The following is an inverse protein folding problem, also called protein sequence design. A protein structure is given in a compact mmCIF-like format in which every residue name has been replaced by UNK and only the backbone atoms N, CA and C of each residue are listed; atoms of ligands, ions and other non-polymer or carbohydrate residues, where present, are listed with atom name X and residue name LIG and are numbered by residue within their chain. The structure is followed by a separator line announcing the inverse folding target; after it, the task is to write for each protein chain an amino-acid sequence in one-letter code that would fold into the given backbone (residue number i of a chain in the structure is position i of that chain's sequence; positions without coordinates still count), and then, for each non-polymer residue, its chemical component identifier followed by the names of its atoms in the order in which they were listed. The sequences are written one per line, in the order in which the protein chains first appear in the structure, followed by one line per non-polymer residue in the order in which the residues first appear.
data_IF_917120088328
#
_entry.id   IF_917120088328
#
_cell.length_a   1.000
_cell.length_b   1.000
_cell.length_c   1.000
_cell.angle_alpha   90.00
_cell.angle_beta   90.00
_cell.angle_gamma   90.00
#
_symmetry.space_group_name_H-M   'P 1'
#
loop_
_entity.id
_entity.type
_entity.pdbx_description
1 polymer ?
#
# COMPACT_ATOMS: atom_id res chain seq x y z
N UNK A 1 -1.88 -9.78 16.68
CA UNK A 1 -3.05 -8.74 16.50
C UNK A 1 -3.09 -8.97 14.69
N UNK A 2 -2.01 -8.96 14.00
CA UNK A 2 -2.18 -9.42 12.61
C UNK A 2 -3.20 -10.73 12.55
N UNK A 3 -2.58 -11.93 13.14
CA UNK A 3 -3.19 -13.45 12.90
C UNK A 3 -4.39 -13.45 13.45
N UNK A 4 -4.62 -12.64 14.06
CA UNK A 4 -6.20 -13.22 15.05
C UNK A 4 -7.18 -12.08 14.22
N UNK A 5 -6.93 -11.01 13.40
CA UNK A 5 -7.57 -10.39 12.17
C UNK A 5 -7.48 -10.69 10.92
N UNK A 6 -6.66 -11.89 10.31
CA UNK A 6 -6.83 -12.73 9.36
C UNK A 6 -7.96 -13.92 9.45
N UNK A 7 -8.37 -14.30 10.86
CA UNK A 7 -9.55 -15.03 10.78
C UNK A 7 -11.04 -14.99 10.20
N UNK A 8 -10.71 -13.47 10.23
CA UNK A 8 -12.01 -12.97 10.08
C UNK A 8 -11.91 -12.02 8.39
N UNK A 9 -10.34 -11.60 8.03
CA UNK A 9 -10.22 -11.04 6.85
C UNK A 9 -9.51 -11.71 5.99
N UNK A 10 -9.36 -11.76 4.62
CA UNK A 10 -8.46 -12.52 3.81
C UNK A 10 -6.83 -11.71 3.75
N UNK A 11 -7.03 -10.31 3.69
CA UNK A 11 -5.52 -9.52 4.52
C UNK A 11 -5.60 -8.67 5.01
N UNK A 12 -4.50 -7.77 5.73
CA UNK A 12 -4.64 -6.94 6.89
C UNK A 12 -3.28 -5.89 6.27
N UNK A 13 -3.95 -4.73 6.29
CA UNK A 13 -2.74 -3.47 5.95
C UNK A 13 -2.58 -3.08 7.28
N UNK A 14 -0.97 -2.72 7.37
CA UNK A 14 -0.17 -2.02 8.16
C UNK A 14 -0.81 -0.55 7.94
N UNK A 15 -1.53 0.30 8.96
CA UNK A 15 -1.10 1.86 8.87
C UNK A 15 -0.21 2.56 10.04
N UNK A 16 0.97 3.18 9.69
CA UNK A 16 1.76 3.65 10.26
C UNK A 16 1.29 5.11 10.68
N UNK A 17 1.24 5.15 12.20
CA UNK A 17 1.01 6.22 12.85
C UNK A 17 1.85 6.92 13.54
N UNK A 18 2.58 8.01 12.79
CA UNK A 18 3.67 8.61 12.83
C UNK A 18 3.71 9.64 14.04
N UNK A 19 4.37 9.52 15.30
CA UNK A 19 3.86 10.03 15.77
C UNK A 19 5.00 11.66 16.83
N UNK A 20 6.35 11.48 15.38
CA UNK A 20 7.32 12.65 15.02
C UNK A 20 7.15 13.53 13.87
N UNK A 21 8.35 14.42 13.86
CA UNK A 21 7.72 15.37 12.90
C UNK A 21 8.69 15.03 11.63
N UNK A 22 7.76 14.97 10.65
CA UNK A 22 8.04 14.46 9.39
C UNK A 22 8.10 15.95 8.23
N UNK A 23 9.43 15.66 7.43
CA UNK A 23 9.24 16.52 6.44
C UNK A 23 8.24 16.85 5.88
N UNK A 24 8.03 17.82 5.18
CA UNK A 24 7.15 18.71 4.30
C UNK A 24 6.83 18.14 3.39
N UNK A 25 7.94 17.67 2.51
CA UNK A 25 8.08 16.69 1.22
C UNK A 25 7.31 15.34 1.20
N UNK A 26 7.84 14.80 2.32
CA UNK A 26 7.31 13.45 2.49
C UNK A 26 5.33 13.31 2.69
N UNK A 27 5.37 14.16 3.82
CA UNK A 27 3.65 14.35 4.17
C UNK A 27 3.06 14.58 2.56
N UNK A 28 3.44 15.33 1.72
CA UNK A 28 3.18 16.45 0.41
C UNK A 28 2.98 14.60 -0.09
N UNK A 29 3.80 14.07 -0.76
CA UNK A 29 3.88 12.88 -1.48
C UNK A 29 3.27 12.05 -0.97
N UNK A 30 2.84 11.22 0.55
CA UNK A 30 2.26 10.29 0.82
C UNK A 30 0.30 10.64 0.52
N UNK A 31 0.25 12.25 0.50
CA UNK A 31 -1.18 12.49 0.43
C UNK A 31 -1.50 12.31 -1.26
N UNK A 32 -0.61 12.72 -1.84
CA UNK A 32 -0.63 12.77 -3.00
C UNK A 32 -0.53 11.38 -4.04
N UNK A 33 -0.29 10.19 -3.51
CA UNK A 33 -0.33 8.61 -3.43
C UNK A 33 -1.86 8.42 -2.95
N UNK A 34 -1.67 8.79 -2.10
CA UNK A 34 -3.06 8.23 -1.50
C UNK A 34 -4.50 8.79 -1.96
N UNK A 35 -4.03 9.96 -3.00
CA UNK A 35 -5.66 10.60 -3.47
C UNK A 35 -5.49 10.25 -4.82
N UNK A 36 -4.32 9.92 -5.52
CA UNK A 36 -3.70 9.28 -6.90
C UNK A 36 -4.84 7.59 -6.67
N UNK A 37 -4.50 6.49 -5.78
CA UNK A 37 -5.31 5.39 -5.59
C UNK A 37 -6.44 5.76 -4.98
N UNK A 38 -6.87 6.10 -3.69
CA UNK A 38 -8.33 6.49 -2.91
C UNK A 38 -9.25 6.50 -3.80
N UNK A 39 -8.91 7.72 -4.34
CA UNK A 39 -10.19 8.33 -5.39
C UNK A 39 -10.66 7.45 -6.64
N UNK A 40 -10.30 6.85 -7.53
CA UNK A 40 -10.63 6.29 -8.44
C UNK A 40 -11.43 4.75 -8.28
N UNK A 41 -10.74 4.30 -6.95
CA UNK A 41 -11.42 3.08 -6.12
C UNK A 41 -12.39 3.02 -5.20
N UNK A 42 -12.71 4.65 -4.76
CA UNK A 42 -13.41 4.96 -3.68
C UNK A 42 -13.04 4.26 -2.01
N UNK A 43 -11.63 4.07 -2.06
CA UNK A 43 -10.60 3.66 -0.42
C UNK A 43 -10.56 4.81 0.28
N UNK A 44 -10.44 4.04 1.53
CA UNK A 44 -9.97 4.60 2.62
C UNK A 44 -8.63 4.64 3.38
N UNK A 45 -7.55 3.89 2.12
CA UNK A 45 -6.26 3.65 2.91
C UNK A 45 -5.47 4.97 2.85
N UNK A 46 -4.69 4.89 4.23
CA UNK A 46 -3.51 6.21 4.48
C UNK A 46 -2.40 5.64 4.20
N UNK A 47 -1.89 4.86 3.93
CA UNK A 47 -0.26 4.29 3.85
C UNK A 47 -0.29 2.97 3.02
N UNK A 48 -0.52 2.99 1.92
CA UNK A 48 0.19 2.12 0.72
C UNK A 48 2.00 1.75 0.92
N UNK A 49 2.25 1.95 1.53
CA UNK A 49 3.91 2.03 1.52
C UNK A 49 4.09 1.29 2.73
N UNK A 50 3.49 1.15 3.74
CA UNK A 50 3.43 0.14 5.04
C UNK A 50 4.11 -1.38 4.70
N UNK A 51 5.08 -1.69 5.09
CA UNK A 51 5.87 -3.10 4.20
C UNK A 51 5.30 -3.84 5.62
N UNK A 52 4.87 -3.65 6.83
CA UNK A 52 3.37 -4.60 7.36
C UNK A 52 2.35 -4.73 6.62
N UNK A 53 2.39 -6.20 6.17
CA UNK A 53 1.09 -6.28 5.71
C UNK A 53 0.84 -8.14 6.35
N UNK A 54 -0.23 -8.49 6.42
CA UNK A 54 -0.56 -9.93 6.73
C UNK A 54 -1.77 -10.30 5.33
N UNK A 55 -1.13 -11.77 4.50
CA UNK A 55 -1.94 -12.27 4.09
C UNK A 55 -2.22 -13.78 4.39
N UNK A 56 -3.82 -14.06 4.16
CA UNK A 56 -3.91 -15.14 4.27
C UNK A 56 -3.98 -15.79 3.52
N UNK A 57 -4.34 -17.29 3.32
CA UNK A 57 -4.10 -18.18 2.31
C UNK A 57 -4.55 -17.95 1.38
N UNK A 58 -6.24 -17.20 1.13
CA UNK A 58 -7.01 -16.83 0.13
C UNK A 58 -6.29 -16.04 -0.75
N UNK A 59 -5.66 -14.78 0.09
CA UNK A 59 -4.88 -13.76 -0.46
C UNK A 59 -3.72 -14.19 -1.22
N UNK A 60 -3.20 -15.24 -0.08
CA UNK A 60 -2.02 -15.57 -0.97
C UNK A 60 -2.04 -16.31 -2.64
N UNK A 61 -2.63 -17.31 -2.64
CA UNK A 61 -3.37 -18.42 -3.68
C UNK A 61 -3.39 -17.25 -4.97
N UNK A 62 -4.06 -16.03 -4.64
CA UNK A 62 -4.66 -15.20 -5.71
C UNK A 62 -3.53 -14.28 -6.05
N UNK A 63 -2.41 -14.67 -5.80
CA UNK A 63 -1.43 -13.27 -6.08
C UNK A 63 0.19 -14.20 -6.28
N UNK A 64 -0.19 -15.39 -6.15
CA UNK A 64 0.89 -16.33 -6.18
C UNK A 64 1.83 -16.33 -7.42
N UNK A 65 1.49 -16.65 -8.57
CA UNK A 65 1.55 -15.88 -10.20
C UNK A 65 2.10 -15.17 -10.29
N UNK A 66 2.29 -14.09 -9.55
CA UNK A 66 2.08 -12.82 -10.23
C UNK A 66 3.36 -11.85 -9.81
N UNK A 67 4.00 -11.69 -10.89
CA UNK A 67 5.24 -10.95 -10.70
C UNK A 67 5.25 -9.22 -10.64
N UNK A 68 5.56 -8.47 -9.58
CA UNK A 68 5.72 -7.25 -8.82
C UNK A 68 6.70 -7.01 -9.12
N UNK A 69 6.85 -5.56 -9.61
CA UNK A 69 8.14 -4.51 -9.87
C UNK A 69 8.45 -3.90 -7.99
N UNK A 70 9.96 -2.99 -8.30
CA UNK A 70 9.98 -2.28 -7.18
C UNK A 70 8.61 -1.94 -6.09
N UNK A 71 8.41 -1.70 -5.26
CA UNK A 71 7.52 -0.99 -4.37
C UNK A 71 6.10 -1.67 -4.72
N UNK A 72 5.86 -3.27 -4.48
CA UNK A 72 4.97 -4.53 -4.34
C UNK A 72 3.81 -3.94 -3.31
N UNK A 73 3.98 -3.39 -2.26
CA UNK A 73 2.72 -2.80 -1.26
C UNK A 73 1.84 -2.16 -2.03
N UNK A 74 1.45 -1.47 -3.12
CA UNK A 74 0.19 -0.63 -3.66
C UNK A 74 0.30 -1.68 -4.51
N UNK A 75 0.64 -2.25 -5.28
CA UNK A 75 0.39 -3.27 -6.69
C UNK A 75 -0.59 -4.30 -5.87
N UNK A 76 0.32 -4.73 -4.60
CA UNK A 76 -0.14 -6.21 -4.21
C UNK A 76 -1.85 -5.05 -3.40
N UNK A 77 -2.01 -5.00 -3.05
CA UNK A 77 -3.25 -4.28 -2.10
C UNK A 77 -4.10 -3.81 -3.32
N UNK A 78 -3.59 -3.15 -4.50
CA UNK A 78 -5.09 -2.84 -5.41
C UNK A 78 -5.48 -4.40 -6.26
N UNK A 79 -4.14 -5.37 -6.31
CA UNK A 79 -4.53 -6.71 -7.00
C UNK A 79 -5.55 -7.14 -6.20
N UNK A 80 -5.57 -7.84 -4.64
CA UNK A 80 -6.46 -8.27 -3.52
C UNK A 80 -7.34 -7.38 -4.05
N UNK A 81 -7.94 -6.14 -3.80
CA UNK A 81 -9.33 -5.17 -3.96
C UNK A 81 -9.58 -5.94 -5.06
N UNK A 82 -9.19 -5.78 -6.25
CA UNK A 82 -9.46 -6.05 -7.43
C UNK A 82 -10.40 -7.49 -7.59
N UNK A 83 -10.03 -8.60 -6.67
CA UNK A 83 -10.60 -9.93 -6.41
C UNK A 83 -11.68 -9.95 -5.09
N UNK A 84 -11.91 -8.57 -5.22
CA UNK A 84 -12.95 -8.58 -3.82
C UNK A 84 -12.95 -9.11 -2.64
N UNK A 85 -11.40 -9.51 -2.24
CA UNK A 85 -10.97 -10.15 -0.74
C UNK A 85 -11.51 -9.19 0.08
N UNK A 86 -11.75 -9.51 1.44
CA UNK A 86 -12.27 -8.53 2.58
C UNK A 86 -10.70 -8.10 3.53
N UNK A 87 -10.55 -7.09 3.98
CA UNK A 87 -9.60 -6.43 4.44
C UNK A 87 -9.64 -5.57 5.48
N UNK A 88 -8.62 -5.66 6.60
CA UNK A 88 -8.73 -4.51 7.63
C UNK A 88 -7.61 -3.82 7.45
N UNK A 89 -7.51 -2.72 8.68
CA UNK A 89 -6.42 -1.99 8.40
C UNK A 89 -6.36 -1.71 9.76
N UNK A 90 -4.94 -2.42 10.40
CA UNK A 90 -4.13 -1.97 11.84
C UNK A 90 -3.42 -1.17 11.90
N UNK A 91 -3.59 -0.37 12.57
CA UNK A 91 -2.90 0.98 13.35
C UNK A 91 -1.33 0.90 13.69
N UNK A 92 -0.26 0.76 13.51
CA UNK A 92 1.11 0.63 14.08
C UNK A 92 1.71 1.90 14.35
N UNK A 93 1.69 1.91 15.20
CA UNK A 93 2.76 2.80 15.59
C UNK A 93 4.32 2.50 15.40
N UNK A 94 4.82 3.90 14.43
CA UNK A 94 6.30 3.61 14.22
C UNK A 94 6.79 4.57 15.10
N UNK A 95 7.79 3.73 16.03
CA UNK A 95 9.33 4.29 16.34
C UNK A 95 10.04 5.07 15.42
N UNK A 96 10.42 6.57 16.17
CA UNK A 96 11.96 6.88 15.54
C UNK A 96 12.79 5.97 15.47
N UNK A 97 13.58 5.91 14.57
CA UNK A 97 14.50 5.13 13.73
C UNK A 97 15.67 5.63 14.88
N UNK A 98 16.52 4.39 15.50
CA UNK A 98 17.26 4.91 16.25
C UNK A 98 18.63 4.97 15.59
N UNK A 99 19.29 4.65 14.75
CA UNK A 99 20.21 5.19 13.55
C UNK A 99 19.85 4.85 12.16
N UNK A 100 20.64 4.96 11.10
CA UNK A 100 20.63 4.96 10.09
C UNK A 100 19.88 6.23 8.98
N UNK A 101 19.52 6.51 7.79
CA UNK A 101 18.84 7.31 6.84
C UNK A 101 17.88 6.72 6.69
N UNK A 102 16.97 7.67 5.61
CA UNK A 102 15.59 6.90 4.88
C UNK A 102 16.25 6.18 3.40
N UNK A 103 16.68 5.69 3.09
CA UNK A 103 16.43 4.42 1.83
C UNK A 103 16.08 5.07 0.53
N UNK A 104 14.56 5.94 1.12
CA UNK A 104 13.83 6.70 0.03
C UNK A 104 14.43 7.75 -0.29
N UNK A 105 15.15 7.94 -0.72
CA UNK A 105 15.68 9.55 -1.36
C UNK A 105 14.48 10.01 -2.59
N UNK A 106 14.82 11.80 -2.68
CA UNK A 106 13.93 11.69 -4.06
C UNK A 106 13.73 11.37 -4.96
N UNK A 107 15.16 11.06 -6.10
CA UNK A 107 15.11 10.21 -6.77
C UNK A 107 14.34 8.59 -6.60
N UNK A 108 14.57 7.98 -5.67
CA UNK A 108 13.30 6.62 -5.18
C UNK A 108 12.08 6.99 -4.80
N UNK A 109 11.62 8.25 -4.24
CA UNK A 109 10.29 8.88 -4.23
C UNK A 109 9.80 9.01 -5.93
N UNK A 110 10.35 9.68 -6.41
CA UNK A 110 9.75 9.65 -7.79
C UNK A 110 9.56 8.74 -8.57
N UNK A 111 10.85 7.64 -8.45
CA UNK A 111 10.25 6.47 -9.37
C UNK A 111 9.38 5.88 -8.33
N UNK A 112 8.97 5.63 -7.47
CA UNK A 112 7.73 4.75 -6.73
C UNK A 112 6.03 5.51 -7.06
N UNK A 113 6.66 7.27 -7.26
CA UNK A 113 5.50 7.58 -8.05
C UNK A 113 4.90 7.61 -9.50
N UNK A 114 6.07 7.20 -9.54
CA UNK A 114 5.96 6.83 -11.18
C UNK A 114 5.13 5.50 -11.72
N UNK A 115 5.91 4.66 -11.02
CA UNK A 115 5.31 3.29 -11.20
C UNK A 115 3.93 2.83 -10.39
N UNK A 116 3.80 4.03 -9.44
CA UNK A 116 2.46 3.65 -8.49
C UNK A 116 1.65 4.69 -9.71
N UNK A 117 1.82 5.65 -10.36
CA UNK A 117 0.76 6.18 -10.88
C UNK A 117 0.30 5.27 -12.84
N UNK A 118 1.72 4.52 -12.79
CA UNK A 118 1.37 3.72 -14.26
C UNK A 118 0.45 2.17 -13.71
N UNK A 119 0.47 1.58 -12.48
CA UNK A 119 -0.25 0.88 -12.27
C UNK A 119 -1.76 1.08 -12.05
N UNK A 120 -1.61 2.25 -11.65
CA UNK A 120 -3.17 3.29 -11.53
C UNK A 120 -4.34 3.04 -12.98
N UNK A 121 -3.24 4.30 -13.20
CA UNK A 121 -4.03 4.33 -15.01
C UNK A 121 -4.20 3.04 -15.67
N UNK A 122 -3.37 1.89 -15.49
CA UNK A 122 -3.19 0.70 -16.27
C UNK A 122 -4.89 0.16 -16.16
N UNK A 123 -5.01 0.06 -14.36
CA UNK A 123 -5.74 -0.72 -14.37
C UNK A 123 -7.54 0.37 -14.29
N UNK A 124 -7.55 1.44 -14.06
CA UNK A 124 -8.74 2.83 -14.86
C UNK A 124 -8.90 1.87 -16.21
N UNK A 125 -7.51 2.03 -17.13
CA UNK A 125 -7.91 1.70 -18.36
C UNK A 125 -8.54 0.26 -18.59
N UNK A 126 -8.21 -1.12 -18.09
CA UNK A 126 -8.43 -2.20 -18.14
C UNK A 126 -9.95 -2.75 -17.34
N UNK A 127 -10.04 -1.83 -16.49
CA UNK A 127 -11.62 -1.55 -16.00
C UNK A 127 -12.69 -1.40 -17.20
N UNK A 128 -12.96 -0.89 -17.92
CA UNK A 128 -13.45 -0.36 -18.59
C UNK A 128 -13.80 -1.35 -19.47
N UNK A 129 -13.28 -2.62 -19.91
CA UNK A 129 -13.21 -3.60 -20.73
C UNK A 129 -13.57 -4.81 -19.96
N UNK A 130 -14.13 -5.13 -18.82
CA UNK A 130 -14.65 -5.97 -17.76
C UNK A 130 -16.50 -5.33 -17.75
#
# INVERSE_FOLDING_TARGET
EIYKMLNINDFVIGNRKIVFKQNYFKIFSKRLINFIINKPFKLNIEDYNCGMMGLGVSAMKKIKDDYFINYPEPQIILKLLKKNLKYSILAIKQRKRYSGSSSINFIKGLDFFLITLFFVLNRILNSSND
#
